data_IF_245056847974
#
_entry.id   IF_245056847974
#
_cell.length_a   1.000
_cell.length_b   1.000
_cell.length_c   1.000
_cell.angle_alpha   90.00
_cell.angle_beta   90.00
_cell.angle_gamma   90.00
#
_symmetry.space_group_name_H-M   'P 1'
#
loop_
_entity.id
_entity.type
_entity.pdbx_description
1 polymer ?
#
# COMPACT_ATOMS: atom_id res chain seq x y z
N UNK A 1 30.99 11.14 23.04
CA UNK A 1 29.71 11.42 23.12
C UNK A 1 28.89 10.45 21.98
N UNK A 2 28.16 9.24 22.38
CA UNK A 2 28.13 8.56 21.04
C UNK A 2 26.28 9.19 20.66
N UNK A 3 26.56 10.26 19.98
CA UNK A 3 25.10 10.52 19.11
C UNK A 3 24.04 8.97 18.91
N UNK A 4 23.29 9.01 20.27
CA UNK A 4 21.88 8.03 20.32
C UNK A 4 21.07 8.46 19.02
N UNK A 5 21.41 8.49 17.79
CA UNK A 5 20.10 8.46 17.04
C UNK A 5 18.89 8.00 17.72
N UNK A 6 17.86 8.84 17.63
CA UNK A 6 16.41 8.69 17.95
C UNK A 6 16.07 7.02 17.47
N UNK A 7 15.71 6.46 18.56
CA UNK A 7 15.31 4.88 18.10
C UNK A 7 13.81 5.42 17.14
N UNK A 8 13.69 4.86 15.96
CA UNK A 8 12.58 5.14 14.76
C UNK A 8 11.67 3.68 15.48
N UNK A 9 10.31 3.96 15.96
CA UNK A 9 8.99 3.14 15.78
C UNK A 9 8.78 3.27 14.53
N UNK A 10 8.43 1.91 13.94
CA UNK A 10 8.05 2.01 12.74
C UNK A 10 6.33 1.03 13.06
N UNK A 11 5.60 2.10 12.52
CA UNK A 11 4.07 0.92 12.74
C UNK A 11 3.55 0.97 11.19
N UNK A 12 3.51 -0.19 10.58
CA UNK A 12 2.28 -0.35 9.42
C UNK A 12 0.72 -0.58 9.95
N UNK A 13 0.40 0.49 8.89
CA UNK A 13 -1.56 0.11 8.89
C UNK A 13 -1.97 0.08 7.64
N UNK A 14 -3.44 -0.56 7.20
CA UNK A 14 -3.69 -0.27 6.04
C UNK A 14 -5.40 -0.71 6.41
N UNK A 15 -6.35 -0.21 5.49
CA UNK A 15 -7.50 -0.56 5.24
C UNK A 15 -7.94 -1.50 4.80
N UNK A 16 -9.04 -2.60 5.36
CA UNK A 16 -9.67 -3.93 5.05
C UNK A 16 -9.81 -3.88 3.33
N UNK A 17 -10.45 -2.87 2.97
CA UNK A 17 -10.28 -2.32 1.95
C UNK A 17 -9.44 -2.50 0.46
N UNK A 18 -8.44 -1.69 0.97
CA UNK A 18 -7.44 -2.00 0.38
C UNK A 18 -6.19 -3.29 0.15
N UNK A 19 -6.06 -4.30 1.33
CA UNK A 19 -6.06 -5.28 1.68
C UNK A 19 -6.99 -6.46 0.89
N UNK A 20 -8.09 -6.21 0.83
CA UNK A 20 -8.80 -6.96 -0.14
C UNK A 20 -8.75 -6.41 -1.52
N UNK A 21 -8.42 -5.69 -2.19
CA UNK A 21 -8.79 -4.93 -3.19
C UNK A 21 -6.96 -5.39 -3.92
N UNK A 22 -6.08 -5.56 -3.06
CA UNK A 22 -4.65 -6.19 -3.50
C UNK A 22 -4.58 -7.69 -3.33
N UNK A 23 -5.47 -8.02 -2.66
CA UNK A 23 -5.51 -9.81 -2.92
C UNK A 23 -6.80 -10.15 -4.16
N UNK A 24 -7.30 -9.09 -4.52
CA UNK A 24 -8.52 -9.51 -5.52
C UNK A 24 -7.83 -9.31 -6.81
N UNK A 25 -6.54 -8.01 -6.82
CA UNK A 25 -5.56 -8.04 -8.10
C UNK A 25 -5.15 -8.92 -8.92
N UNK A 26 -4.41 -9.48 -7.39
CA UNK A 26 -3.03 -10.44 -7.62
C UNK A 26 -4.23 -11.99 -7.83
N UNK A 27 -5.39 -12.29 -7.22
CA UNK A 27 -5.53 -13.53 -7.51
C UNK A 27 -6.58 -13.69 -8.51
N UNK A 28 -6.96 -12.23 -9.47
CA UNK A 28 -7.35 -12.17 -10.94
C UNK A 28 -5.86 -12.90 -12.14
N UNK A 29 -4.83 -12.53 -11.74
CA UNK A 29 -3.44 -12.80 -12.46
C UNK A 29 -3.32 -13.98 -12.76
N UNK A 30 -2.87 -14.63 -13.72
CA UNK A 30 -2.65 -15.48 -14.35
C UNK A 30 -1.15 -16.09 -13.68
N UNK A 31 -0.57 -15.44 -12.66
CA UNK A 31 0.56 -16.28 -12.07
C UNK A 31 0.89 -15.02 -11.14
N UNK A 32 2.58 -15.06 -11.04
CA UNK A 32 3.26 -14.16 -10.38
C UNK A 32 3.13 -13.19 -10.68
N UNK A 33 3.08 -11.87 -9.66
CA UNK A 33 3.15 -10.89 -9.83
C UNK A 33 3.57 -10.10 -9.04
N UNK A 34 4.09 -8.87 -9.46
CA UNK A 34 4.88 -7.85 -8.28
C UNK A 34 4.26 -6.81 -8.98
N UNK A 35 4.59 -5.56 -7.14
CA UNK A 35 3.61 -4.17 -7.45
C UNK A 35 4.22 -3.71 -6.57
N UNK A 36 3.71 -1.97 -6.76
CA UNK A 36 4.31 -1.15 -6.21
C UNK A 36 3.14 -0.79 -4.50
N UNK A 37 3.77 -0.19 -3.44
CA UNK A 37 2.58 0.07 -2.12
C UNK A 37 2.51 1.65 -2.77
N UNK A 38 1.71 2.33 -2.32
CA UNK A 38 1.51 3.74 -2.25
C UNK A 38 0.91 4.18 -0.76
N UNK A 39 1.06 5.21 -0.40
CA UNK A 39 0.49 5.76 1.17
C UNK A 39 1.12 6.51 1.27
N UNK A 40 0.60 7.45 2.82
CA UNK A 40 1.50 8.07 3.52
C UNK A 40 2.37 8.09 4.80
N UNK A 41 3.33 9.09 4.95
CA UNK A 41 3.73 8.71 6.12
C UNK A 41 3.39 9.89 7.41
N UNK A 42 3.21 9.63 8.30
CA UNK A 42 3.16 10.25 9.81
C UNK A 42 4.63 10.84 10.44
N UNK A 43 5.61 10.95 11.06
CA UNK A 43 6.30 11.35 11.84
C UNK A 43 6.15 12.08 13.15
N UNK A 44 5.80 11.37 14.73
CA UNK A 44 5.33 12.02 15.61
C UNK A 44 6.59 12.32 16.48
N UNK A 45 6.76 12.93 17.02
CA UNK A 45 7.41 12.58 18.15
C UNK A 45 6.94 12.23 19.76
N UNK A 46 7.38 11.75 20.11
CA UNK A 46 6.88 11.29 21.78
C UNK A 46 7.83 11.40 22.71
N UNK A 47 7.23 12.19 23.53
CA UNK A 47 8.06 12.48 24.48
C UNK A 47 8.20 11.48 25.86
N UNK A 48 8.29 10.09 25.78
CA UNK A 48 8.14 9.03 26.78
C UNK A 48 8.82 9.25 28.31
N UNK A 49 8.20 10.11 29.29
CA UNK A 49 8.23 10.16 30.51
C UNK A 49 8.20 8.96 30.88
N UNK A 50 9.52 8.25 31.58
CA UNK A 50 9.60 7.20 32.83
C UNK A 50 9.91 7.70 33.75
N UNK A 51 10.42 6.63 34.81
CA UNK A 51 10.07 6.96 35.89
C UNK A 51 12.23 7.44 35.75
N UNK A 52 13.18 6.73 34.57
CA UNK A 52 14.24 6.76 34.47
C UNK A 52 14.69 8.00 33.99
N UNK A 53 13.60 9.27 33.41
CA UNK A 53 13.96 9.81 32.75
C UNK A 53 13.41 10.28 31.97
N UNK A 54 13.34 11.22 30.89
CA UNK A 54 12.23 11.44 29.60
C UNK A 54 13.12 11.15 28.57
N UNK A 55 12.57 10.51 27.60
CA UNK A 55 13.29 9.64 26.33
C UNK A 55 12.18 10.47 24.94
N UNK A 56 12.94 11.16 23.94
CA UNK A 56 12.22 11.40 23.14
C UNK A 56 12.15 10.48 22.43
N UNK A 57 11.09 9.37 21.37
CA UNK A 57 11.13 8.20 20.31
C UNK A 57 10.31 9.10 19.51
N UNK A 58 10.57 8.97 18.35
CA UNK A 58 10.12 9.14 16.64
C UNK A 58 9.46 7.75 16.32
N UNK A 59 8.31 8.28 16.01
CA UNK A 59 7.46 7.37 15.59
C UNK A 59 7.04 7.66 14.06
N UNK A 60 7.28 6.48 13.22
CA UNK A 60 6.97 7.09 12.10
C UNK A 60 5.67 5.77 11.46
N UNK A 61 4.46 6.26 11.57
CA UNK A 61 3.46 5.79 11.20
C UNK A 61 3.32 5.15 9.69
N UNK A 62 3.27 3.92 8.78
CA UNK A 62 3.10 3.90 7.66
C UNK A 62 1.57 3.52 7.43
N UNK A 63 1.30 4.35 6.68
CA UNK A 63 -0.22 4.06 6.61
C UNK A 63 -0.32 3.60 4.56
N UNK A 64 -0.37 2.09 4.06
CA UNK A 64 -0.33 1.62 2.69
C UNK A 64 -1.77 1.91 2.50
N UNK A 65 -2.43 2.57 1.16
CA UNK A 65 -3.29 3.03 0.85
C UNK A 65 -3.93 2.72 -0.48
N UNK A 66 -2.65 2.09 -1.15
CA UNK A 66 -3.28 1.29 -2.59
C UNK A 66 -1.30 0.60 -3.03
N UNK A 67 -2.25 -0.89 -3.39
CA UNK A 67 -1.57 -1.85 -4.00
C UNK A 67 -1.34 -1.82 -5.53
N UNK A 68 -0.93 -1.38 -6.17
CA UNK A 68 -0.84 -1.46 -7.61
C UNK A 68 0.11 -2.09 -8.64
N UNK A 69 -0.59 -3.43 -8.47
CA UNK A 69 -0.17 -4.38 -9.70
C UNK A 69 0.46 -4.34 -10.95
N UNK A 70 2.18 -4.23 -10.83
CA UNK A 70 2.98 -3.30 -12.05
C UNK A 70 4.29 -4.41 -12.37
N UNK A 71 4.58 -4.62 -13.13
CA UNK A 71 5.97 -5.18 -13.09
C UNK A 71 6.97 -4.16 -13.52
N UNK A 72 8.04 -3.85 -12.86
CA UNK A 72 8.58 -2.99 -12.60
C UNK A 72 10.45 -3.47 -12.81
N UNK A 73 10.41 -4.63 -12.72
CA UNK A 73 11.53 -5.34 -13.02
C UNK A 73 11.92 -6.68 -13.51
N UNK A 74 12.99 -6.54 -14.35
CA UNK A 74 12.77 -7.67 -15.30
C UNK A 74 13.57 -9.07 -14.59
N UNK A 75 13.35 -10.04 -15.86
CA UNK A 75 13.87 -11.64 -15.07
C UNK A 75 15.10 -11.67 -14.71
N UNK A 76 16.21 -11.01 -14.59
CA UNK A 76 16.99 -11.02 -13.98
C UNK A 76 16.83 -10.22 -12.17
N UNK A 77 15.63 -9.40 -11.86
CA UNK A 77 16.07 -8.43 -10.89
C UNK A 77 16.24 -6.92 -11.05
N UNK A 78 16.43 -6.96 -12.19
CA UNK A 78 16.87 -5.34 -12.57
C UNK A 78 16.09 -4.37 -12.48
N UNK A 79 16.02 -3.40 -12.06
CA UNK A 79 14.83 -2.29 -11.92
C UNK A 79 14.84 -1.60 -13.15
N UNK A 80 13.39 -1.17 -13.28
CA UNK A 80 13.58 0.04 -14.54
C UNK A 80 12.67 0.81 -13.83
N UNK A 81 13.62 1.83 -13.09
CA UNK A 81 13.22 3.15 -13.03
C UNK A 81 12.30 3.92 -13.34
N UNK A 82 12.29 4.01 -15.02
CA UNK A 82 11.43 4.94 -15.34
C UNK A 82 10.01 4.35 -15.30
N UNK A 83 9.51 2.93 -15.27
CA UNK A 83 8.26 2.64 -14.72
C UNK A 83 7.54 2.73 -13.23
N UNK A 84 8.60 2.97 -12.28
CA UNK A 84 8.28 3.55 -11.02
C UNK A 84 7.82 5.00 -11.39
N UNK A 85 9.00 5.28 -12.08
CA UNK A 85 8.50 6.71 -11.91
C UNK A 85 6.82 7.11 -12.19
N UNK A 86 6.65 6.68 -13.61
CA UNK A 86 5.53 6.83 -14.55
C UNK A 86 4.06 6.23 -13.33
N UNK A 87 4.62 4.86 -12.91
CA UNK A 87 3.36 4.81 -11.83
C UNK A 87 2.95 5.52 -10.39
N UNK A 88 4.50 6.05 -10.11
CA UNK A 88 4.19 7.34 -9.08
C UNK A 88 3.41 8.85 -9.88
N UNK A 89 3.88 8.99 -10.92
CA UNK A 89 2.66 10.24 -11.62
C UNK A 89 1.66 9.46 -11.27
N UNK A 90 0.99 8.52 -11.81
CA UNK A 90 -0.39 8.19 -12.33
C UNK A 90 -1.56 7.77 -11.29
N UNK A 91 -0.10 7.47 -10.11
CA UNK A 91 -1.20 7.11 -8.56
C UNK A 91 -1.81 8.58 -7.77
N UNK A 92 -0.59 9.85 -7.89
CA UNK A 92 -0.50 10.74 -7.29
C UNK A 92 0.00 10.30 -6.30
N UNK A 93 0.55 9.65 -5.46
CA UNK A 93 0.56 9.06 -3.98
C UNK A 93 1.73 8.94 -3.87
N UNK A 94 2.54 8.83 -2.57
CA UNK A 94 4.17 8.70 -2.08
C UNK A 94 4.16 6.95 -2.29
N UNK A 95 5.40 7.04 -2.92
CA UNK A 95 5.82 5.34 -2.70
C UNK A 95 6.38 5.31 -1.76
N UNK A 96 5.89 4.48 -0.92
CA UNK A 96 6.23 3.27 0.25
C UNK A 96 7.22 2.44 0.21
N UNK A 97 6.50 1.34 -0.54
CA UNK A 97 7.26 -0.09 -0.83
C UNK A 97 6.82 -0.61 -1.83
N UNK A 98 7.20 -2.08 -1.93
CA UNK A 98 6.72 -2.56 -3.08
C UNK A 98 6.72 -4.31 -2.58
N UNK A 99 5.38 -5.08 -3.47
CA UNK A 99 4.98 -6.44 -3.08
C UNK A 99 5.47 -7.06 -3.61
N UNK A 100 5.55 -8.83 -3.11
CA UNK A 100 5.89 -9.50 -4.34
C UNK A 100 4.59 -10.75 -4.11
N UNK A 101 3.76 -11.04 -5.04
CA UNK A 101 2.78 -12.02 -5.08
C UNK A 101 2.88 -13.14 -5.41
N UNK A 102 3.32 -14.28 -4.82
CA UNK A 102 3.58 -15.80 -4.95
C UNK A 102 3.16 -16.92 -5.05
N UNK A 103 2.23 -17.47 -5.88
CA UNK A 103 1.30 -18.77 -5.51
C UNK A 103 2.02 -20.05 -4.61
N UNK A 104 1.22 -20.43 -3.66
CA UNK A 104 1.87 -21.88 -3.12
C UNK A 104 2.89 -21.27 -2.54
N UNK A 105 3.92 -20.64 -1.82
CA UNK A 105 5.35 -19.96 -1.68
C UNK A 105 5.41 -19.52 -0.16
N UNK A 106 6.35 -19.95 0.59
CA UNK A 106 6.94 -19.43 2.05
C UNK A 106 6.87 -18.04 2.07
N UNK A 107 6.50 -17.31 3.06
CA UNK A 107 6.41 -16.00 3.45
C UNK A 107 8.06 -15.76 3.51
N UNK A 108 9.12 -16.20 2.78
CA UNK A 108 10.34 -15.88 3.20
C UNK A 108 10.34 -14.89 1.80
N UNK A 109 11.44 -14.08 1.78
CA UNK A 109 12.55 -13.34 0.96
C UNK A 109 13.08 -14.59 -0.07
N UNK A 110 12.91 -14.22 -1.38
CA UNK A 110 13.92 -15.04 -2.40
C UNK A 110 15.06 -14.03 -2.59
N UNK A 111 16.27 -14.59 -3.22
CA UNK A 111 17.54 -14.05 -3.30
C UNK A 111 17.24 -12.74 -4.13
N UNK A 112 16.18 -13.33 -5.41
CA UNK A 112 15.84 -12.22 -6.18
C UNK A 112 15.02 -11.08 -5.86
N UNK A 113 14.58 -11.15 -5.33
CA UNK A 113 13.67 -10.11 -4.13
C UNK A 113 14.08 -8.99 -3.33
N UNK A 114 15.46 -10.09 -2.71
CA UNK A 114 16.74 -9.18 -1.91
C UNK A 114 17.37 -8.62 -3.06
N UNK A 115 18.03 -8.94 -4.07
CA UNK A 115 18.17 -8.13 -4.81
C UNK A 115 17.91 -6.89 -5.53
N UNK A 116 16.66 -6.86 -5.56
CA UNK A 116 15.64 -6.20 -6.20
C UNK A 116 15.31 -5.17 -5.20
N UNK A 117 15.10 -5.38 -3.61
CA UNK A 117 15.22 -4.90 -2.26
C UNK A 117 16.77 -3.96 -2.67
N UNK A 118 17.54 -4.26 -2.32
CA UNK A 118 18.85 -3.63 -2.67
C UNK A 118 19.10 -2.68 -4.07
N UNK A 119 18.73 -2.93 -4.49
CA UNK A 119 18.68 -2.02 -5.74
C UNK A 119 17.53 -0.58 -5.47
N UNK A 120 16.17 -0.76 -5.17
CA UNK A 120 15.19 -0.17 -4.25
C UNK A 120 16.05 0.99 -3.82
N UNK A 121 16.84 0.42 -2.63
CA UNK A 121 17.79 1.32 -1.34
C UNK A 121 18.66 1.57 -2.17
N UNK A 122 19.67 1.54 -2.48
CA UNK A 122 20.73 1.98 -3.49
C UNK A 122 20.73 3.23 -4.10
N UNK A 123 19.14 3.01 -5.05
CA UNK A 123 19.27 4.05 -6.56
C UNK A 123 18.89 5.06 -5.57
N UNK A 124 19.72 5.71 -6.44
CA UNK A 124 19.18 7.81 -6.11
C UNK A 124 17.49 8.11 -6.29
N UNK A 125 17.60 7.69 -7.62
CA UNK A 125 16.27 8.07 -8.63
C UNK A 125 15.16 7.86 -7.69
N UNK A 126 15.17 6.72 -7.01
CA UNK A 126 14.12 6.02 -6.25
C UNK A 126 13.89 6.55 -4.78
N UNK A 127 15.10 7.04 -4.32
CA UNK A 127 15.08 7.32 -2.56
C UNK A 127 14.50 9.13 -3.08
N UNK A 128 14.38 9.29 -3.89
CA UNK A 128 13.95 10.87 -4.34
C UNK A 128 12.42 10.79 -3.98
N UNK A 129 11.97 9.19 -4.78
CA UNK A 129 10.56 8.94 -4.69
C UNK A 129 9.96 8.52 -3.29
N UNK A 130 10.72 7.95 -2.50
CA UNK A 130 10.36 7.81 -0.59
C UNK A 130 10.38 8.95 0.19
N UNK A 131 9.75 8.39 0.75
CA UNK A 131 9.51 9.37 1.76
C UNK A 131 10.94 9.46 2.65
N UNK A 132 11.71 10.71 2.96
CA UNK A 132 12.82 11.31 3.51
C UNK A 132 13.15 10.18 4.71
N UNK A 133 14.59 9.86 4.99
CA UNK A 133 14.56 9.04 6.20
C UNK A 133 13.63 7.73 6.16
N UNK A 134 13.00 6.94 5.46
CA UNK A 134 12.27 6.01 5.74
C UNK A 134 13.01 5.35 4.74
N UNK A 135 13.03 3.61 5.55
CA UNK A 135 13.62 2.73 4.23
C UNK A 135 12.41 2.34 3.35
N UNK A 136 11.94 1.68 2.37
CA UNK A 136 10.98 0.82 1.46
C UNK A 136 10.32 -0.22 2.17
N UNK A 137 8.88 -0.47 2.63
CA UNK A 137 8.55 -1.47 3.15
C UNK A 137 8.65 -3.11 1.92
N UNK A 138 8.66 -3.51 1.97
CA UNK A 138 8.64 -4.93 1.33
C UNK A 138 7.87 -5.74 1.61
N UNK A 139 6.09 -6.33 1.10
CA UNK A 139 5.64 -7.06 1.20
C UNK A 139 5.39 -8.25 0.06
N UNK A 140 5.22 -9.11 1.17
CA UNK A 140 5.03 -10.70 0.32
C UNK A 140 3.44 -11.67 1.05
N UNK A 141 3.18 -11.35 -0.43
CA UNK A 141 1.55 -12.12 -0.86
C UNK A 141 1.78 -13.63 -0.88
N UNK A 142 1.23 -14.60 -0.27
CA UNK A 142 0.99 -15.85 -0.47
C UNK A 142 -0.25 -15.92 -0.85
N UNK A 143 -0.47 -17.29 -1.39
CA UNK A 143 -1.81 -18.34 -1.62
C UNK A 143 -1.75 -19.76 -1.11
N UNK A 144 -2.24 -20.17 -0.61
CA UNK A 144 -2.12 -21.61 -0.33
C UNK A 144 -3.63 -22.55 -0.15
N UNK A 145 -3.69 -23.63 -0.21
CA UNK A 145 -5.01 -24.17 -0.69
C UNK A 145 -4.67 -25.69 -0.72
N UNK A 146 -5.38 -26.09 0.73
CA UNK A 146 -5.57 -27.14 1.01
C UNK A 146 -5.61 -28.90 -0.05
N UNK A 147 -4.71 -30.38 0.10
CA UNK A 147 -5.03 -30.92 -1.16
C UNK A 147 -6.66 -31.05 -1.95
N UNK A 148 -7.45 -31.02 -0.87
CA UNK A 148 -8.54 -31.09 -1.71
C UNK A 148 -9.20 -29.93 -1.90
N UNK A 149 -8.80 -28.60 -1.97
CA UNK A 149 -9.47 -27.51 -2.74
C UNK A 149 -10.12 -26.64 -1.77
N UNK A 150 -10.48 -27.59 -0.53
CA UNK A 150 -11.71 -26.59 0.58
C UNK A 150 -11.59 -25.59 0.98
N UNK A 151 -10.21 -25.20 1.17
CA UNK A 151 -9.62 -24.00 1.93
C UNK A 151 -8.42 -23.98 1.84
N UNK A 152 -8.81 -22.34 1.02
CA UNK A 152 -7.82 -21.17 1.03
C UNK A 152 -7.65 -20.33 2.24
N UNK A 153 -6.05 -20.18 2.15
CA UNK A 153 -5.42 -19.47 3.05
C UNK A 153 -4.61 -17.95 1.91
N UNK A 154 -4.89 -17.16 2.29
CA UNK A 154 -4.33 -15.62 2.20
C UNK A 154 -3.83 -15.06 2.96
N UNK A 155 -1.73 -15.43 2.80
CA UNK A 155 -0.88 -15.26 3.63
C UNK A 155 0.06 -13.92 3.40
N UNK A 156 0.09 -12.99 3.84
CA UNK A 156 0.77 -11.99 4.18
C UNK A 156 2.17 -12.09 5.07
N UNK A 157 3.07 -11.24 4.53
CA UNK A 157 4.16 -10.58 5.50
C UNK A 157 4.80 -9.50 5.10
N UNK A 158 4.50 -8.38 6.01
CA UNK A 158 5.62 -6.94 5.60
C UNK A 158 7.26 -7.10 6.43
N UNK A 159 8.04 -6.24 5.77
CA UNK A 159 9.34 -6.86 6.01
C UNK A 159 10.00 -5.00 6.11
N UNK A 160 10.58 -4.76 7.02
CA UNK A 160 11.52 -3.18 6.88
C UNK A 160 12.65 -3.54 7.89
N UNK A 161 13.32 -2.79 6.91
CA UNK A 161 14.74 -2.07 7.86
C UNK A 161 14.68 -0.95 8.72
N UNK A 162 14.97 -0.85 9.63
CA UNK A 162 15.65 0.58 10.45
C UNK A 162 16.19 1.46 9.77
N UNK A 163 17.69 0.43 8.84
CA UNK A 163 18.20 1.64 8.23
C UNK A 163 18.97 0.70 7.32
N UNK A 164 20.23 0.85 6.20
CA UNK A 164 20.43 0.61 5.22
C UNK A 164 21.21 -0.74 5.96
N UNK A 165 22.11 -0.83 6.86
CA UNK A 165 22.89 -1.82 7.87
C UNK A 165 22.34 -2.63 8.11
N UNK A 166 20.78 -2.38 8.63
CA UNK A 166 19.97 -3.42 9.61
C UNK A 166 19.56 -4.79 8.59
N UNK A 167 19.38 -6.05 9.24
CA UNK A 167 18.77 -6.39 8.63
C UNK A 167 17.36 -6.59 8.43
N UNK A 168 16.38 -7.32 8.09
CA UNK A 168 15.18 -7.19 7.70
C UNK A 168 14.32 -7.73 8.81
N UNK A 169 13.47 -7.09 9.30
CA UNK A 169 12.75 -7.73 10.27
C UNK A 169 11.13 -7.58 9.72
N UNK A 170 10.35 -8.79 10.35
CA UNK A 170 9.29 -8.82 10.29
C UNK A 170 8.19 -7.89 11.14
N UNK A 171 7.38 -7.39 10.12
CA UNK A 171 6.47 -6.18 10.96
C UNK A 171 5.02 -6.52 10.91
N UNK A 172 4.50 -5.97 11.85
CA UNK A 172 3.08 -6.34 12.29
C UNK A 172 2.09 -5.36 10.98
N UNK A 173 1.11 -5.93 10.85
CA UNK A 173 0.34 -4.96 10.10
C UNK A 173 -1.48 -4.91 11.10
N UNK A 174 -1.11 -3.27 11.05
CA UNK A 174 -2.69 -3.34 11.93
C UNK A 174 -3.51 -2.40 10.70
N UNK A 175 -4.62 -3.71 10.95
CA UNK A 175 -5.84 -3.98 9.70
C UNK A 175 -6.60 -2.45 10.67
N UNK A 176 -6.77 -1.37 9.96
CA UNK A 176 -8.06 -0.34 10.25
C UNK A 176 -9.45 -1.08 9.92
N UNK A 177 -10.21 -0.98 11.38
CA UNK A 177 -11.38 -2.02 11.02
C UNK A 177 -12.56 -0.93 12.17
N UNK A 178 -13.95 -0.66 11.81
CA UNK A 178 -14.65 0.22 12.56
C UNK A 178 -14.56 -0.24 14.32
N UNK A 179 -14.15 -1.42 14.87
CA UNK A 179 -14.46 -1.45 15.80
C UNK A 179 -12.59 -1.06 17.01
N UNK A 180 -11.65 -1.17 16.06
CA UNK A 180 -10.38 -0.46 16.93
C UNK A 180 -10.12 1.10 16.96
N UNK A 181 -10.93 1.72 15.72
CA UNK A 181 -11.16 3.24 16.09
C UNK A 181 -11.74 4.04 16.83
N UNK A 182 -12.64 3.55 18.03
CA UNK A 182 -14.06 3.38 18.73
C UNK A 182 -13.73 4.15 19.75
N UNK A 183 -12.62 4.26 20.84
CA UNK A 183 -13.23 4.64 22.24
C UNK A 183 -11.40 5.11 22.76
N UNK A 184 -10.72 4.52 22.23
CA UNK A 184 -9.16 5.79 22.67
C UNK A 184 -9.47 6.92 21.75
N UNK A 185 -9.49 7.18 20.93
CA UNK A 185 -10.58 8.49 19.76
C UNK A 185 -10.70 9.35 20.64
N UNK A 186 -11.39 9.07 21.48
CA UNK A 186 -12.66 10.33 21.53
C UNK A 186 -11.91 11.42 22.60
N UNK A 187 -10.83 11.43 22.92
CA UNK A 187 -9.72 12.39 23.40
C UNK A 187 -8.92 13.27 22.96
N UNK A 188 -8.50 12.52 21.64
CA UNK A 188 -7.82 13.22 21.06
C UNK A 188 -7.71 12.81 19.36
N UNK A 189 -8.58 13.02 18.90
CA UNK A 189 -9.70 13.18 17.30
C UNK A 189 -8.44 13.97 16.28
N UNK A 190 -6.98 13.22 16.17
CA UNK A 190 -6.27 13.09 14.67
C UNK A 190 -7.07 12.87 13.68
N UNK A 191 -7.87 13.09 12.72
CA UNK A 191 -8.30 12.83 11.48
C UNK A 191 -6.97 12.14 11.00
N UNK A 192 -7.06 11.03 11.08
CA UNK A 192 -6.22 10.02 10.76
C UNK A 192 -5.81 9.75 9.10
N UNK A 193 -6.52 10.70 8.16
CA UNK A 193 -6.08 10.94 6.88
C UNK A 193 -5.98 12.83 6.84
N UNK A 194 -4.96 12.91 6.47
CA UNK A 194 -4.21 13.73 5.57
C UNK A 194 -3.89 13.47 4.20
N UNK A 195 -5.34 12.88 3.75
CA UNK A 195 -5.23 12.45 2.57
C UNK A 195 -5.40 14.10 1.76
N UNK A 196 -4.39 14.49 1.26
CA UNK A 196 -4.10 15.36 0.34
C UNK A 196 -4.65 14.62 -0.84
N UNK A 197 -6.20 13.63 -0.79
CA UNK A 197 -6.62 13.05 -2.42
C UNK A 197 -7.75 14.64 -2.45
N UNK A 198 -6.96 15.01 -4.18
CA UNK A 198 -7.81 15.85 -4.67
C UNK A 198 -9.31 15.74 -4.89
N UNK A 199 -9.68 14.49 -5.07
CA UNK A 199 -11.03 14.64 -5.10
C UNK A 199 -12.11 14.03 -3.92
N UNK A 200 -11.13 14.12 -2.96
CA UNK A 200 -12.05 14.25 -1.34
C UNK A 200 -11.87 15.52 -0.23
N UNK A 201 -11.28 16.37 -1.22
CA UNK A 201 -10.95 18.10 -0.71
C UNK A 201 -12.73 18.46 -0.67
N UNK A 202 -13.52 18.12 -1.57
CA UNK A 202 -14.71 18.63 -1.51
C UNK A 202 -15.71 18.42 -0.12
N UNK A 203 -15.49 16.93 -0.07
CA UNK A 203 -16.06 16.10 1.04
C UNK A 203 -15.73 16.83 2.33
N UNK A 204 -13.97 17.44 2.32
CA UNK A 204 -13.02 18.10 3.61
C UNK A 204 -14.00 18.93 4.00
N UNK A 205 -14.44 20.07 3.14
CA UNK A 205 -15.12 21.31 3.30
C UNK A 205 -16.47 21.49 4.08
N UNK A 206 -16.83 20.59 4.39
CA UNK A 206 -18.40 20.25 4.92
C UNK A 206 -18.00 20.10 6.69
N UNK A 207 -16.91 19.71 6.76
CA UNK A 207 -16.72 19.65 8.50
C UNK A 207 -15.65 21.18 8.79
N UNK A 208 -16.62 21.86 9.22
CA UNK A 208 -16.03 23.38 9.33
C UNK A 208 -15.24 23.22 10.59
N UNK A 209 -15.95 23.05 11.70
CA UNK A 209 -15.22 23.16 13.27
C UNK A 209 -15.45 21.91 14.00
N UNK A 210 -14.46 21.78 15.06
CA UNK A 210 -14.33 20.96 15.81
C UNK A 210 -15.02 21.18 16.74
N UNK A 211 -16.08 20.78 17.80
CA UNK A 211 -16.73 19.70 17.18
C UNK A 211 -17.65 20.01 16.71
N UNK A 212 -17.90 19.05 15.35
CA UNK A 212 -18.99 19.11 14.93
C UNK A 212 -20.38 18.82 14.97
N UNK A 213 -21.34 20.06 14.67
CA UNK A 213 -22.87 19.60 14.93
C UNK A 213 -23.19 18.00 14.26
N UNK A 214 -24.44 17.33 14.98
CA UNK A 214 -24.70 16.27 14.44
C UNK A 214 -24.96 16.51 13.18
N UNK A 215 -26.02 17.78 12.75
CA UNK A 215 -26.04 17.75 11.14
C UNK A 215 -24.89 17.91 10.27
N UNK A 216 -23.73 18.59 11.07
CA UNK A 216 -22.52 18.90 9.63
C UNK A 216 -22.27 17.33 9.34
N UNK A 217 -22.51 16.38 11.00
CA UNK A 217 -21.94 14.61 10.25
C UNK A 217 -23.32 14.04 9.62
N UNK A 218 -24.53 14.51 9.92
CA UNK A 218 -25.44 13.47 9.20
C UNK A 218 -24.88 14.41 7.27
N UNK A 219 -24.93 15.50 7.21
CA UNK A 219 -24.60 16.06 5.99
C UNK A 219 -23.30 15.06 4.94
N UNK A 220 -22.44 15.06 6.32
CA UNK A 220 -21.33 14.75 5.14
C UNK A 220 -21.21 13.59 4.82
N UNK A 221 -21.87 12.52 5.89
CA UNK A 221 -22.52 11.39 5.65
C UNK A 221 -23.29 10.85 4.42
N UNK A 222 -24.23 11.86 3.88
CA UNK A 222 -24.90 11.88 2.81
C UNK A 222 -24.53 12.03 1.68
N UNK A 223 -23.35 13.29 1.85
CA UNK A 223 -22.81 13.49 0.34
C UNK A 223 -21.52 12.36 0.23
N UNK A 224 -20.84 11.85 1.37
CA UNK A 224 -20.01 10.99 1.13
C UNK A 224 -20.61 9.58 0.40
N UNK A 225 -21.50 9.21 1.01
CA UNK A 225 -22.60 7.74 0.24
C UNK A 225 -22.99 8.20 -1.17
N UNK A 226 -23.47 9.60 -1.61
CA UNK A 226 -23.68 10.02 -2.74
C UNK A 226 -22.45 10.08 -3.73
N UNK A 227 -21.03 10.83 -3.83
CA UNK A 227 -20.05 10.52 -3.60
C UNK A 227 -19.47 9.15 -3.68
N UNK A 228 -19.80 8.34 -3.35
CA UNK A 228 -19.27 6.43 -3.45
C UNK A 228 -20.41 5.88 -4.15
N UNK A 229 -21.46 6.07 -4.64
CA UNK A 229 -22.91 5.64 -5.84
C UNK A 229 -22.17 6.39 -6.51
N UNK A 230 -21.27 7.14 -7.19
CA UNK A 230 -21.02 7.81 -8.21
C UNK A 230 -19.88 7.36 -8.89
N UNK A 231 -18.91 7.06 -7.60
CA UNK A 231 -17.53 5.98 -8.18
C UNK A 231 -17.86 4.74 -8.54
N UNK A 232 -19.17 3.85 -8.18
CA UNK A 232 -19.60 2.66 -8.09
C UNK A 232 -20.18 2.63 -10.09
N UNK A 233 -20.55 3.41 -10.24
CA UNK A 233 -21.36 3.70 -11.44
C UNK A 233 -20.27 4.23 -12.60
N UNK A 234 -18.84 4.92 -12.08
CA UNK A 234 -17.91 5.00 -12.99
C UNK A 234 -17.10 3.71 -13.11
N UNK A 235 -17.03 3.08 -12.38
CA UNK A 235 -16.47 2.20 -12.20
C UNK A 235 -16.88 0.76 -12.91
N UNK A 236 -18.32 0.51 -13.09
CA UNK A 236 -18.85 -0.16 -13.38
C UNK A 236 -18.58 0.12 -15.17
N UNK A 237 -19.07 1.18 -15.42
CA UNK A 237 -18.39 1.73 -16.94
C UNK A 237 -16.92 1.14 -17.27
N UNK A 238 -16.57 1.44 -16.04
CA UNK A 238 -14.64 1.34 -16.68
C UNK A 238 -14.38 -0.18 -17.13
N UNK A 239 -15.20 -0.84 -15.83
CA UNK A 239 -15.14 -2.64 -15.85
C UNK A 239 -15.39 -3.05 -17.83
N UNK A 240 -16.40 -2.60 -17.68
CA UNK A 240 -17.04 -2.66 -19.43
C UNK A 240 -16.14 -2.11 -20.11
N UNK A 241 -16.16 -1.44 -20.28
CA UNK A 241 -14.77 -0.79 -21.45
C UNK A 241 -13.98 -2.08 -21.13
N UNK A 242 -13.10 -2.06 -20.02
CA UNK A 242 -11.69 -2.67 -20.05
C UNK A 242 -11.88 -4.46 -20.12
N UNK A 243 -13.19 -5.00 -19.93
CA UNK A 243 -13.38 -6.17 -19.95
C UNK A 243 -13.63 -5.91 -22.01
N UNK A 244 -14.20 -5.04 -22.74
CA UNK A 244 -14.34 -5.02 -24.26
C UNK A 244 -12.84 -5.24 -24.42
N UNK A 245 -12.20 -4.08 -24.46
CA UNK A 245 -10.53 -3.92 -25.07
C UNK A 245 -9.93 -4.79 -24.71
N UNK A 246 -9.95 -6.16 -23.62
CA UNK A 246 -9.43 -7.20 -23.28
C UNK A 246 -9.60 -7.99 -24.27
N UNK A 247 -11.15 -8.33 -24.67
CA UNK A 247 -11.65 -9.68 -25.46
C UNK A 247 -10.76 -9.32 -27.00
N UNK A 248 -10.78 -8.03 -27.53
CA UNK A 248 -10.19 -7.38 -28.35
C UNK A 248 -8.51 -8.01 -28.40
N UNK A 249 -8.26 -7.40 -27.59
CA UNK A 249 -6.52 -7.98 -27.43
C UNK A 249 -6.39 -9.55 -27.43
N UNK A 250 -7.05 -10.35 -26.79
CA UNK A 250 -6.97 -11.60 -27.09
C UNK A 250 -7.04 -12.00 -28.17
N UNK A 251 -8.78 -11.51 -28.60
CA UNK A 251 -8.67 -12.20 -30.48
C UNK A 251 -7.41 -11.25 -31.38
N UNK A 252 -6.82 -10.83 -30.99
CA UNK A 252 -5.75 -9.88 -31.95
C UNK A 252 -4.45 -10.92 -31.71
N UNK A 253 -4.38 -10.95 -30.63
CA UNK A 253 -3.35 -12.32 -30.15
C UNK A 253 -3.25 -13.46 -30.83
N UNK A 254 -4.42 -14.28 -30.40
CA UNK A 254 -4.96 -15.45 -31.13
C UNK A 254 -4.59 -15.23 -32.76
N UNK A 255 -4.73 -14.44 -33.43
CA UNK A 255 -5.10 -14.01 -35.21
C UNK A 255 -3.58 -14.07 -35.27
N UNK A 256 -2.20 -13.33 -34.04
CA UNK A 256 -1.33 -13.14 -34.52
C UNK A 256 -0.15 -14.42 -34.57
N UNK A 257 -0.82 -15.15 -33.45
CA UNK A 257 -0.17 -16.60 -33.18
C UNK A 257 -0.47 -17.55 -34.19
N UNK A 258 -1.58 -17.71 -35.34
CA UNK A 258 -2.23 -17.92 -36.06
C UNK A 258 -1.06 -17.89 -37.14
N UNK A 259 -1.21 -16.63 -37.66
CA UNK A 259 -0.12 -16.41 -38.58
C UNK A 259 1.27 -16.69 -38.39
N UNK A 260 1.79 -16.43 -37.19
CA UNK A 260 3.24 -16.68 -36.71
C UNK A 260 3.44 -18.39 -37.21
N UNK A 261 2.46 -19.02 -37.00
CA UNK A 261 2.75 -20.72 -37.03
C UNK A 261 2.38 -21.11 -39.19
N UNK A 262 2.06 -20.13 -39.89
CA UNK A 262 2.09 -20.47 -40.72
C UNK A 262 3.09 -19.80 -42.01
#
# INVERSE_FOLDING_TARGET
MASMEPRQLVTLSTTGVCLSMAFAQVLASKGDVSGLIFGSVTKEKKSLVTDSGSRVEMLASIDMQVFDACNFFDGHGNIESQKIAKACEAQKQTLVGWFSFRSNAPLRPSSREMYVQRQIESSSHIKDLLPEGIQPVFGILSTSCTKNASTHSLDYRFLFKENARSSMKSMELFIKNLQTDSQEEYGSFTAFSKTDIPSLISLQQSIQVPPPTVNQIENYAEAAQGHINMLVAMLEKLRNDVLNESREVEGLQAQYAAIKKS
#
